data_IF_269748683427
#
_entry.id   IF_269748683427
#
_cell.length_a   1.000
_cell.length_b   1.000
_cell.length_c   1.000
_cell.angle_alpha   90.00
_cell.angle_beta   90.00
_cell.angle_gamma   90.00
#
_symmetry.space_group_name_H-M   'P 1'
#
loop_
_entity.id
_entity.type
_entity.pdbx_description
1 polymer ?
#
# COMPACT_ATOMS: atom_id res chain seq x y z
N UNK A 1 9.05 7.11 23.40
CA UNK A 1 9.80 7.34 21.81
C UNK A 1 8.51 7.00 21.21
N UNK A 2 8.59 7.95 20.17
CA UNK A 2 7.26 7.88 18.92
C UNK A 2 8.32 7.55 18.05
N UNK A 3 7.44 6.64 17.23
CA UNK A 3 8.38 5.87 16.49
C UNK A 3 9.14 6.26 15.14
N UNK A 4 10.13 5.89 14.37
CA UNK A 4 10.13 7.01 13.12
C UNK A 4 10.99 5.90 12.40
N UNK A 5 10.79 6.13 10.63
CA UNK A 5 11.27 5.23 9.38
C UNK A 5 12.36 6.69 8.98
N UNK A 6 12.85 5.61 7.65
CA UNK A 6 13.42 6.12 6.90
C UNK A 6 12.93 5.56 5.74
N UNK A 7 12.53 6.24 4.61
CA UNK A 7 12.22 6.12 3.14
C UNK A 7 13.39 6.48 2.41
N UNK A 8 14.35 5.67 1.69
CA UNK A 8 15.17 6.00 1.04
C UNK A 8 14.80 5.82 -0.47
N UNK A 9 15.15 6.60 -1.58
CA UNK A 9 14.99 7.33 -2.61
C UNK A 9 16.05 7.01 -3.43
N UNK A 10 15.95 6.07 -4.36
CA UNK A 10 16.96 5.37 -5.11
C UNK A 10 17.14 6.73 -6.10
N UNK A 11 18.13 7.25 -6.53
CA UNK A 11 18.34 8.33 -7.05
C UNK A 11 17.27 9.52 -7.38
N UNK A 12 16.71 9.73 -9.12
CA UNK A 12 15.82 10.45 -9.10
C UNK A 12 14.46 10.65 -8.62
N UNK A 13 13.36 11.48 -8.42
CA UNK A 13 12.27 11.52 -8.26
C UNK A 13 11.87 11.98 -6.93
N UNK A 14 10.77 11.87 -6.40
CA UNK A 14 10.09 12.73 -5.21
C UNK A 14 10.00 12.15 -4.13
N UNK A 15 10.05 12.70 -2.78
CA UNK A 15 9.43 12.52 -1.38
C UNK A 15 8.27 13.45 -1.23
N UNK A 16 7.48 12.33 -0.95
CA UNK A 16 6.02 13.18 -0.43
C UNK A 16 5.29 12.89 0.54
N UNK A 17 4.94 14.39 1.43
CA UNK A 17 4.31 13.83 2.73
C UNK A 17 2.73 14.03 2.45
N UNK A 18 2.02 13.43 3.32
CA UNK A 18 0.56 14.31 3.46
C UNK A 18 0.06 13.37 5.04
N UNK A 19 -0.64 14.77 5.44
CA UNK A 19 -1.12 14.39 7.06
C UNK A 19 -2.81 14.87 6.90
N UNK A 20 -3.54 14.03 7.58
CA UNK A 20 -5.21 13.64 7.43
C UNK A 20 -5.47 14.32 9.41
N UNK A 21 -6.73 14.57 8.97
CA UNK A 21 -7.29 15.05 10.49
C UNK A 21 -5.98 16.37 11.56
N UNK A 22 -5.49 17.07 11.02
CA UNK A 22 -4.83 18.51 11.23
C UNK A 22 -6.36 19.05 12.53
N UNK A 23 -6.10 18.37 14.28
CA UNK A 23 -6.35 18.70 15.15
C UNK A 23 -6.13 20.24 15.52
N UNK A 24 -4.82 20.51 14.62
CA UNK A 24 -4.65 22.00 14.61
C UNK A 24 -3.64 22.17 13.51
N UNK A 25 -3.06 23.74 13.26
CA UNK A 25 -2.15 23.63 12.30
C UNK A 25 -1.20 22.65 12.54
N UNK A 26 -0.47 21.76 11.56
CA UNK A 26 0.61 20.91 11.82
C UNK A 26 0.31 19.69 12.83
N UNK A 27 -0.80 19.58 13.32
CA UNK A 27 -1.23 18.46 14.22
C UNK A 27 -2.15 17.06 13.64
N UNK A 28 -1.65 16.42 12.79
CA UNK A 28 -2.86 15.06 12.61
C UNK A 28 -2.80 14.04 13.37
N UNK A 29 -4.30 13.34 12.94
CA UNK A 29 -4.21 11.72 13.78
C UNK A 29 -3.43 10.71 12.72
N UNK A 30 -3.13 11.15 11.75
CA UNK A 30 -3.00 10.08 10.61
C UNK A 30 -1.63 10.78 9.65
N UNK A 31 -0.67 9.82 9.49
CA UNK A 31 0.10 10.81 8.44
C UNK A 31 0.29 9.53 7.20
N UNK A 32 1.50 9.85 6.73
CA UNK A 32 2.06 9.18 5.56
C UNK A 32 2.88 9.94 4.59
N UNK A 33 4.12 9.45 4.54
CA UNK A 33 4.89 9.55 2.93
C UNK A 33 5.55 8.35 2.47
N UNK A 34 5.67 9.04 0.88
CA UNK A 34 5.92 8.14 -0.16
C UNK A 34 7.18 8.25 -0.65
N UNK A 35 7.69 7.46 -1.52
CA UNK A 35 8.89 8.04 -2.27
C UNK A 35 8.95 7.42 -3.33
N UNK A 36 8.70 8.59 -4.62
CA UNK A 36 8.75 8.05 -6.01
C UNK A 36 9.97 8.17 -6.81
N UNK A 37 10.45 6.90 -7.68
CA UNK A 37 11.51 6.81 -8.36
C UNK A 37 11.24 7.34 -9.77
N UNK A 38 12.23 7.97 -10.46
CA UNK A 38 11.66 8.15 -11.48
C UNK A 38 12.55 9.27 -12.07
N UNK A 39 13.23 9.41 -13.78
CA UNK A 39 14.18 9.97 -14.38
C UNK A 39 13.06 11.04 -15.07
N UNK A 40 12.15 11.30 -14.68
CA UNK A 40 11.09 12.46 -15.16
C UNK A 40 12.05 13.72 -15.09
N UNK A 41 12.02 14.98 -15.63
CA UNK A 41 12.14 16.07 -15.31
C UNK A 41 10.68 17.18 -14.52
N UNK A 42 9.95 16.35 -14.85
CA UNK A 42 8.35 16.90 -14.40
C UNK A 42 8.04 16.77 -13.21
N UNK A 43 8.85 17.24 -12.19
CA UNK A 43 8.83 16.94 -10.66
C UNK A 43 7.28 17.57 -9.86
N UNK A 44 6.80 18.44 -11.01
CA UNK A 44 5.06 18.92 -10.50
C UNK A 44 4.36 17.47 -10.50
N UNK A 45 4.23 16.97 -11.57
CA UNK A 45 3.75 15.79 -11.92
C UNK A 45 3.93 14.59 -10.86
N UNK A 46 5.54 14.27 -10.73
CA UNK A 46 5.60 13.25 -9.01
C UNK A 46 5.25 13.94 -8.10
N UNK A 47 5.06 15.23 -7.48
CA UNK A 47 4.02 15.48 -6.45
C UNK A 47 3.07 15.57 -5.88
N UNK A 48 2.14 15.73 -7.26
CA UNK A 48 0.94 15.66 -7.25
C UNK A 48 0.11 14.06 -7.40
N UNK A 49 1.00 13.12 -8.37
CA UNK A 49 0.94 11.81 -7.78
C UNK A 49 1.39 11.33 -6.47
N UNK A 50 2.69 11.79 -5.98
CA UNK A 50 2.55 11.59 -4.43
C UNK A 50 1.91 11.99 -3.64
N UNK A 51 1.00 12.96 -3.82
CA UNK A 51 0.40 13.61 -2.71
C UNK A 51 -0.97 12.50 -2.72
N UNK A 52 -1.31 11.65 -3.77
CA UNK A 52 -2.65 10.87 -3.98
C UNK A 52 -2.28 9.69 -3.52
N UNK A 53 -0.99 9.41 -3.60
CA UNK A 53 -0.72 7.88 -3.04
C UNK A 53 -0.43 8.15 -1.87
N UNK A 54 -0.62 9.54 -1.33
CA UNK A 54 0.09 8.96 0.38
C UNK A 54 -1.28 9.73 1.06
N UNK A 55 -1.98 9.86 0.51
CA UNK A 55 -3.40 10.29 1.01
C UNK A 55 -4.32 8.71 0.53
N UNK A 56 -3.70 7.91 -0.11
CA UNK A 56 -4.21 6.43 -0.78
C UNK A 56 -3.57 5.66 0.24
N UNK A 57 -2.43 5.52 1.04
CA UNK A 57 -1.63 4.42 1.95
C UNK A 57 -2.41 4.93 3.66
N UNK A 58 -2.60 6.53 3.44
CA UNK A 58 -3.26 6.86 4.66
C UNK A 58 -4.63 6.15 4.90
N UNK A 59 -5.69 6.05 4.07
CA UNK A 59 -7.10 5.30 4.12
C UNK A 59 -7.16 4.05 3.80
N UNK A 60 -6.43 3.84 2.51
CA UNK A 60 -6.17 1.89 3.18
C UNK A 60 -5.10 1.32 3.98
N UNK A 61 -4.56 2.04 4.86
CA UNK A 61 -3.49 1.61 5.51
C UNK A 61 -2.83 0.21 4.86
N UNK A 62 -1.87 0.27 4.37
CA UNK A 62 -0.93 -1.17 3.44
C UNK A 62 -0.04 -1.45 5.07
N UNK A 63 -0.12 -2.63 4.56
CA UNK A 63 1.40 -2.87 5.55
C UNK A 63 2.34 -3.70 4.92
N UNK A 64 2.73 -3.49 3.80
CA UNK A 64 3.82 -3.92 2.97
C UNK A 64 3.56 -3.15 1.51
N UNK A 65 5.26 -3.07 0.66
CA UNK A 65 4.68 -2.93 -0.64
C UNK A 65 4.10 -3.53 -1.70
N UNK A 66 4.66 -4.62 -1.44
CA UNK A 66 4.51 -5.87 -2.36
C UNK A 66 4.03 -6.94 -1.53
N UNK A 67 3.12 -8.52 -1.95
CA UNK A 67 2.88 -9.42 -1.52
C UNK A 67 3.82 -9.53 -0.96
N UNK A 68 5.55 -9.63 -1.89
CA UNK A 68 6.42 -10.10 -1.39
C UNK A 68 7.64 -9.59 -0.12
N UNK A 69 6.84 -8.03 -0.02
CA UNK A 69 7.48 -7.91 1.32
C UNK A 69 6.75 -8.33 2.08
N UNK A 70 5.24 -8.88 2.16
CA UNK A 70 4.70 -8.85 3.69
C UNK A 70 5.69 -10.70 4.84
N UNK A 71 5.68 -10.01 5.68
CA UNK A 71 5.97 -10.90 6.82
C UNK A 71 5.62 -12.55 6.52
N UNK A 72 6.21 -13.02 6.26
CA UNK A 72 5.87 -14.79 5.95
C UNK A 72 5.41 -15.95 7.35
N UNK A 73 5.46 -14.75 8.52
CA UNK A 73 4.90 -14.99 10.01
C UNK A 73 2.89 -14.50 9.57
N UNK A 74 3.34 -13.44 9.16
CA UNK A 74 1.53 -12.90 9.27
C UNK A 74 0.92 -13.55 8.08
N UNK A 75 1.45 -14.27 6.57
CA UNK A 75 0.95 -15.07 5.57
C UNK A 75 0.56 -16.17 6.25
N UNK A 76 1.32 -17.03 6.61
CA UNK A 76 0.89 -18.17 7.31
C UNK A 76 -0.15 -17.86 8.74
N UNK A 77 0.02 -17.01 9.52
CA UNK A 77 -1.29 -16.58 10.64
C UNK A 77 -1.92 -16.62 9.77
N UNK A 78 -2.21 -15.68 8.74
CA UNK A 78 -3.56 -15.95 8.25
C UNK A 78 -4.10 -16.89 7.27
N UNK A 79 -3.28 -17.76 6.64
CA UNK A 79 -3.90 -19.13 6.12
C UNK A 79 -4.45 -20.01 6.89
N UNK A 80 -4.15 -20.06 8.51
CA UNK A 80 -4.56 -20.46 9.10
C UNK A 80 -5.93 -20.50 9.88
N UNK A 81 -5.76 -19.09 9.75
CA UNK A 81 -7.28 -18.56 10.23
C UNK A 81 -8.18 -19.05 9.05
N UNK A 82 -7.98 -18.86 8.20
CA UNK A 82 -9.11 -19.03 6.41
C UNK A 82 -9.17 -20.66 6.29
N UNK A 83 -8.06 -21.30 6.62
CA UNK A 83 -8.31 -22.87 6.75
C UNK A 83 -9.04 -22.98 7.49
N UNK A 84 -9.22 -22.92 8.98
CA UNK A 84 -9.75 -22.79 9.94
C UNK A 84 -11.57 -22.78 9.65
N UNK A 85 -11.54 -21.24 9.29
CA UNK A 85 -12.77 -20.70 8.83
C UNK A 85 -13.42 -22.03 7.48
N UNK A 86 -12.61 -22.78 7.17
CA UNK A 86 -13.36 -23.17 5.86
C UNK A 86 -13.41 -24.72 6.07
N UNK A 87 -12.81 -25.38 7.01
CA UNK A 87 -13.41 -26.46 7.59
C UNK A 87 -14.40 -26.57 7.76
N UNK A 88 -15.36 -25.69 8.77
CA UNK A 88 -16.43 -25.68 8.97
C UNK A 88 -17.69 -25.70 8.34
N UNK A 89 -17.31 -25.31 7.14
CA UNK A 89 -17.96 -25.87 5.67
C UNK A 89 -18.74 -27.00 4.82
N UNK A 90 -17.67 -27.74 5.51
CA UNK A 90 -18.03 -29.77 5.72
C UNK A 90 -17.69 -30.04 3.90
N UNK A 91 -16.94 -29.05 3.76
CA UNK A 91 -16.71 -29.20 1.62
C UNK A 91 -15.31 -30.29 2.12
N UNK A 92 -15.00 -30.80 0.88
CA UNK A 92 -13.82 -31.79 0.82
C UNK A 92 -12.43 -30.97 0.58
N UNK A 93 -11.28 -31.72 1.03
CA UNK A 93 -10.33 -30.45 1.01
C UNK A 93 -9.65 -29.79 0.06
N UNK A 94 -9.70 -30.18 -1.13
CA UNK A 94 -9.16 -29.82 -2.27
C UNK A 94 -10.52 -28.04 -2.85
N UNK A 95 -11.21 -28.41 -2.57
CA UNK A 95 -12.23 -27.43 -2.37
C UNK A 95 -11.55 -25.90 -1.41
N UNK A 96 -11.53 -26.52 -0.21
CA UNK A 96 -10.79 -26.24 1.16
C UNK A 96 -10.03 -25.11 0.65
N UNK A 97 -8.69 -25.90 -0.03
CA UNK A 97 -7.57 -25.45 -0.14
C UNK A 97 -8.12 -24.54 -1.67
N UNK A 98 -8.62 -24.46 -2.49
CA UNK A 98 -9.16 -23.24 -3.12
C UNK A 98 -9.69 -21.93 -3.36
N UNK A 99 -10.27 -22.80 -1.52
CA UNK A 99 -11.16 -21.45 -0.60
C UNK A 99 -10.34 -20.27 -0.37
N UNK A 100 -9.23 -21.05 0.95
CA UNK A 100 -8.53 -20.59 0.99
C UNK A 100 -7.34 -19.99 0.18
N UNK A 101 -6.45 -20.27 -1.00
CA UNK A 101 -5.94 -19.73 -1.99
C UNK A 101 -6.90 -18.58 -2.48
N UNK A 102 -7.97 -18.37 -2.80
CA UNK A 102 -8.91 -16.90 -3.02
C UNK A 102 -8.83 -16.62 -2.27
N UNK A 103 -9.23 -16.54 -0.71
CA UNK A 103 -9.39 -15.42 0.41
C UNK A 103 -7.97 -14.78 0.79
N UNK A 104 -6.75 -15.67 0.45
CA UNK A 104 -5.56 -15.53 0.93
C UNK A 104 -5.10 -14.23 -0.94
N UNK A 105 -5.43 -14.26 -1.94
CA UNK A 105 -5.37 -13.42 -2.88
C UNK A 105 -6.06 -12.26 -2.65
N UNK A 106 -6.90 -11.93 -1.54
CA UNK A 106 -8.07 -10.97 -1.43
C UNK A 106 -7.25 -10.68 -0.46
N UNK A 107 -6.33 -11.35 0.53
CA UNK A 107 -5.82 -10.38 2.14
C UNK A 107 -4.90 -9.86 1.23
N UNK A 108 -4.27 -9.98 -0.06
CA UNK A 108 -2.35 -8.99 -0.67
C UNK A 108 -3.36 -8.19 -0.93
N UNK A 109 -4.88 -8.23 -1.97
CA UNK A 109 -5.43 -7.13 -1.94
C UNK A 109 -5.70 -6.07 -1.38
N UNK A 110 -5.84 -6.43 -0.18
CA UNK A 110 -6.18 -5.95 0.94
C UNK A 110 -4.57 -4.69 1.46
N UNK A 111 -3.94 -5.39 1.76
CA UNK A 111 -2.61 -5.12 2.71
C UNK A 111 -1.40 -5.02 1.82
N UNK A 112 -1.30 -5.64 0.36
CA UNK A 112 0.06 -4.73 -0.71
C UNK A 112 -0.36 -3.89 -0.74
N UNK A 113 0.42 -2.55 -1.01
CA UNK A 113 -0.33 -1.17 -1.41
C UNK A 113 0.10 -1.62 -2.87
N UNK A 114 0.84 -2.27 -3.46
CA UNK A 114 1.05 -2.31 -4.93
C UNK A 114 -0.35 -3.17 -5.58
N UNK A 115 -0.55 -3.64 -4.46
CA UNK A 115 -2.21 -4.69 -4.93
C UNK A 115 -3.48 -4.25 -5.12
N UNK A 116 -3.65 -3.46 -3.87
CA UNK A 116 -4.72 -2.46 -3.33
C UNK A 116 -5.36 -2.03 -4.67
N UNK A 117 -6.75 -1.58 -4.64
CA UNK A 117 -7.58 -0.17 -5.71
C UNK A 117 -7.45 0.66 -5.09
N UNK A 118 -7.47 1.45 -5.88
CA UNK A 118 -7.13 2.75 -5.99
C UNK A 118 -7.95 3.94 -5.45
N UNK A 119 -8.06 3.75 -4.03
CA UNK A 119 -9.27 4.59 -3.29
C UNK A 119 -9.94 5.96 -3.53
N UNK A 120 -9.04 6.94 -4.50
CA UNK A 120 -9.49 8.22 -4.76
C UNK A 120 -10.37 8.17 -6.56
N UNK A 121 -9.68 6.33 -7.10
CA UNK A 121 -10.21 6.40 -8.53
C UNK A 121 -10.61 5.28 -8.88
N UNK A 122 -12.11 5.02 -8.23
CA UNK A 122 -12.32 2.95 -8.70
C UNK A 122 -12.00 2.51 -10.05
N UNK A 123 -12.28 3.76 -11.04
CA UNK A 123 -11.73 3.10 -12.30
C UNK A 123 -10.31 3.36 -12.58
N UNK A 124 -9.34 3.50 -12.06
CA UNK A 124 -8.35 3.14 -12.11
C UNK A 124 -7.56 2.23 -11.84
N UNK A 125 -8.31 0.91 -11.48
CA UNK A 125 -8.13 -0.02 -10.60
C UNK A 125 -6.96 0.08 -9.69
N UNK A 126 -6.06 -1.00 -9.68
CA UNK A 126 -4.55 -0.82 -8.48
C UNK A 126 -3.73 0.16 -8.24
N UNK A 127 -3.19 0.61 -7.20
CA UNK A 127 -1.83 1.20 -7.26
C UNK A 127 -1.14 0.86 -8.34
N UNK A 128 -0.61 -0.08 -8.79
CA UNK A 128 0.29 -0.62 -10.17
C UNK A 128 -0.10 -0.41 -11.62
N UNK A 129 -1.42 -0.05 -11.47
CA UNK A 129 -2.16 0.30 -12.72
C UNK A 129 -1.97 2.10 -12.63
N UNK A 130 -2.14 2.38 -11.70
CA UNK A 130 -2.01 4.09 -11.58
C UNK A 130 -0.52 4.17 -11.85
N UNK A 131 0.77 3.55 -11.32
CA UNK A 131 1.63 3.85 -11.43
C UNK A 131 2.23 3.70 -13.22
N UNK A 132 1.75 3.08 -13.59
CA UNK A 132 1.53 2.40 -15.46
C UNK A 132 1.19 3.65 -16.31
N UNK A 133 -0.07 3.96 -15.65
CA UNK A 133 -0.49 4.72 -16.49
C UNK A 133 -0.11 6.31 -16.03
N UNK A 134 0.56 6.47 -15.11
CA UNK A 134 1.75 7.62 -15.42
C UNK A 134 2.91 7.53 -15.58
N UNK A 135 3.13 6.61 -15.79
CA UNK A 135 4.49 6.22 -16.45
C UNK A 135 4.34 6.36 -17.53
N UNK A 136 3.19 5.80 -18.81
CA UNK A 136 2.82 5.90 -19.91
C UNK A 136 2.93 7.55 -20.51
N UNK A 137 1.92 8.41 -19.62
CA UNK A 137 1.87 9.71 -19.60
C UNK A 137 3.12 10.59 -19.16
N UNK A 138 4.08 10.13 -19.01
CA UNK A 138 5.05 11.02 -18.75
C UNK A 138 6.59 10.52 -19.46
N UNK A 139 6.04 9.45 -20.12
CA UNK A 139 7.20 8.82 -21.06
C UNK A 139 8.19 8.01 -20.05
N UNK A 140 8.37 7.90 -19.11
CA UNK A 140 8.84 6.93 -18.51
C UNK A 140 9.06 6.56 -17.47
N UNK A 141 9.76 5.35 -16.69
CA UNK A 141 9.56 4.83 -15.31
C UNK A 141 9.11 5.94 -13.80
N UNK A 142 7.50 5.45 -13.81
CA UNK A 142 7.55 5.56 -12.44
C UNK A 142 7.26 4.54 -11.54
N UNK A 143 7.84 4.79 -10.31
CA UNK A 143 8.00 3.55 -9.32
C UNK A 143 7.62 3.88 -8.03
N UNK A 144 6.94 3.00 -7.09
CA UNK A 144 6.89 3.45 -5.49
C UNK A 144 7.74 2.50 -5.07
N UNK A 145 9.07 3.40 -4.23
CA UNK A 145 10.23 2.70 -4.29
C UNK A 145 9.96 2.49 -2.24
N UNK A 146 8.98 2.92 -1.99
CA UNK A 146 8.47 2.77 -0.89
C UNK A 146 7.58 3.57 0.14
N UNK A 147 6.94 3.58 1.47
CA UNK A 147 6.00 4.84 2.15
C UNK A 147 6.54 4.16 3.42
N UNK A 148 5.99 5.25 4.39
CA UNK A 148 5.66 5.21 5.54
C UNK A 148 4.28 5.74 5.58
N UNK A 149 3.80 5.14 7.05
CA UNK A 149 2.81 5.07 7.70
C UNK A 149 2.49 5.39 9.22
N UNK A 150 1.80 6.40 9.52
CA UNK A 150 1.91 6.58 11.11
C UNK A 150 0.32 6.68 11.49
N UNK A 151 0.15 5.90 12.48
CA UNK A 151 -0.85 6.72 13.22
C UNK A 151 -1.12 7.27 14.86
N UNK A 152 -1.59 8.24 15.32
CA UNK A 152 -1.46 8.22 16.73
C UNK A 152 -2.06 7.34 17.50
N UNK A 153 -1.76 6.72 18.29
CA UNK A 153 -1.70 6.06 19.51
C UNK A 153 -2.47 4.08 18.66
N UNK A 154 -1.79 3.71 17.70
CA UNK A 154 -1.65 2.59 16.97
C UNK A 154 -0.46 1.86 18.10
N UNK A 155 -0.88 0.90 18.35
CA UNK A 155 0.50 -0.10 19.18
C UNK A 155 1.79 -0.54 18.52
N UNK A 156 2.40 -1.09 19.05
CA UNK A 156 3.45 -1.81 18.27
C UNK A 156 3.57 -3.07 18.20
#
# INVERSE_FOLDING_TARGET
VARAARLNLPGSGALVGYVHNAYSPNMGRTGAAVALASETSNIRALRELGQKLAMHVVAAAPIALNKESIDLSLIQKERDILTEQAKSSGKPQNVIDKMVSGRLNKYFKEVALLEQAYVLDEQAGSVREVLAAESTRLGTSVELAGFARYHVGESS
#
